data_IF_635559952643
#
_entry.id   IF_635559952643
#
_cell.length_a   1.000
_cell.length_b   1.000
_cell.length_c   1.000
_cell.angle_alpha   90.00
_cell.angle_beta   90.00
_cell.angle_gamma   90.00
#
_symmetry.space_group_name_H-M   'P 1'
#
loop_
_entity.id
_entity.type
_entity.pdbx_description
1 polymer ?
#
# COMPACT_ATOMS: atom_id res chain seq x y z
N UNK A 1 20.32 72.85 33.26
CA UNK A 1 18.97 72.38 33.85
C UNK A 1 18.70 72.44 32.42
N UNK A 2 19.02 72.90 31.34
CA UNK A 2 18.40 71.86 29.97
C UNK A 2 19.08 70.94 29.76
N UNK A 3 20.26 70.65 29.93
CA UNK A 3 21.19 69.41 29.34
C UNK A 3 20.75 68.38 29.60
N UNK A 4 20.28 68.27 31.26
CA UNK A 4 20.26 66.88 32.13
C UNK A 4 18.64 66.35 31.50
N UNK A 5 17.45 67.18 31.33
CA UNK A 5 15.95 67.21 30.88
C UNK A 5 16.15 66.45 29.37
N UNK A 6 16.86 66.52 28.51
CA UNK A 6 16.96 65.86 27.54
C UNK A 6 18.02 64.46 27.40
N UNK A 7 18.32 64.32 28.37
CA UNK A 7 19.23 63.01 28.39
C UNK A 7 18.46 62.21 28.89
N UNK A 8 17.32 62.75 29.94
CA UNK A 8 16.21 61.20 30.04
C UNK A 8 15.06 61.62 30.19
N UNK A 9 14.84 62.13 28.87
CA UNK A 9 13.82 62.05 27.79
C UNK A 9 14.05 60.72 26.85
N UNK A 10 15.63 60.73 26.55
CA UNK A 10 16.01 59.70 25.73
C UNK A 10 16.07 58.32 26.19
N UNK A 11 15.52 58.06 27.89
CA UNK A 11 15.99 56.84 28.11
C UNK A 11 14.44 55.87 28.16
N UNK A 12 13.35 56.61 27.63
CA UNK A 12 12.08 56.15 27.64
C UNK A 12 11.15 55.57 25.98
N UNK A 13 12.17 55.20 25.38
CA UNK A 13 11.99 54.70 23.61
C UNK A 13 12.38 52.98 24.55
N UNK A 14 11.03 52.64 25.32
CA UNK A 14 11.17 51.23 25.46
C UNK A 14 10.81 50.61 23.98
N UNK A 15 12.19 49.31 23.64
CA UNK A 15 11.89 48.58 22.87
C UNK A 15 11.14 47.62 22.87
N UNK A 16 9.61 47.74 22.58
CA UNK A 16 8.69 46.72 22.40
C UNK A 16 8.77 45.78 21.16
N UNK A 17 9.69 44.53 22.51
CA UNK A 17 9.84 43.54 21.14
C UNK A 17 8.61 42.36 21.05
N UNK A 18 8.42 42.95 19.55
CA UNK A 18 7.36 42.20 19.15
C UNK A 18 7.72 40.76 19.02
N UNK A 19 7.46 40.15 19.88
CA UNK A 19 7.66 38.47 19.39
C UNK A 19 6.88 37.93 18.32
N UNK A 20 7.02 38.01 17.25
CA UNK A 20 6.38 37.60 16.07
C UNK A 20 6.25 36.01 16.67
N UNK A 21 5.22 35.55 16.71
CA UNK A 21 4.65 34.19 17.39
C UNK A 21 4.90 33.58 16.17
N UNK A 22 6.00 32.52 15.72
CA UNK A 22 6.11 31.62 14.39
C UNK A 22 5.50 30.51 14.73
N UNK A 23 4.19 31.01 13.72
CA UNK A 23 3.33 29.99 13.68
C UNK A 23 3.67 29.32 12.82
N UNK A 24 4.17 27.87 12.52
CA UNK A 24 4.69 26.87 11.78
C UNK A 24 3.19 26.43 11.52
N UNK A 25 2.75 26.50 10.25
CA UNK A 25 1.62 26.29 9.90
C UNK A 25 2.67 24.50 8.99
N UNK A 26 2.63 23.44 9.43
CA UNK A 26 2.77 22.32 8.94
C UNK A 26 1.45 21.72 8.13
N UNK A 27 1.40 22.27 6.69
CA UNK A 27 1.08 21.75 5.56
C UNK A 27 1.44 20.13 5.45
N UNK A 28 0.32 19.51 6.20
CA UNK A 28 0.42 18.19 6.02
C UNK A 28 0.21 17.91 4.47
N UNK A 29 0.92 17.80 3.75
CA UNK A 29 0.73 17.51 2.37
C UNK A 29 -0.32 16.30 2.01
N UNK A 30 -1.49 16.78 1.88
CA UNK A 30 -2.26 15.35 1.25
C UNK A 30 -1.54 14.40 0.42
N UNK A 31 -1.27 13.79 1.52
CA UNK A 31 -0.42 11.97 0.38
C UNK A 31 -1.93 11.79 -0.43
N UNK A 32 -1.49 11.64 -1.61
CA UNK A 32 -2.64 11.08 -2.60
C UNK A 32 -2.30 9.65 -2.44
N UNK A 33 -3.78 8.83 -2.12
CA UNK A 33 -3.07 7.34 -2.56
C UNK A 33 -2.35 7.11 -3.36
N UNK A 34 -1.60 6.01 -3.85
CA UNK A 34 -1.43 5.42 -4.75
C UNK A 34 -2.35 4.62 -5.42
N UNK A 35 -2.70 4.88 -6.57
CA UNK A 35 -3.47 4.05 -7.88
C UNK A 35 -2.97 3.00 -7.64
N UNK A 36 -2.93 1.44 -7.86
CA UNK A 36 -3.24 0.00 -7.53
C UNK A 36 -4.13 -0.67 -8.49
N UNK A 37 -4.18 -1.71 -9.11
CA UNK A 37 -4.69 -2.75 -9.54
C UNK A 37 -4.53 -4.21 -8.97
N UNK A 38 -5.21 -4.97 -8.07
CA UNK A 38 -5.26 -6.03 -7.99
C UNK A 38 -6.24 -7.06 -9.18
N UNK A 39 -5.66 -7.81 -9.72
CA UNK A 39 -6.53 -8.74 -10.32
C UNK A 39 -6.67 -10.09 -9.70
N UNK A 40 -7.86 -10.37 -9.66
CA UNK A 40 -8.77 -11.47 -9.51
C UNK A 40 -7.27 -12.88 -9.75
N UNK A 41 -6.63 -13.65 -8.82
CA UNK A 41 -6.09 -14.70 -8.60
C UNK A 41 -6.78 -15.58 -9.53
N UNK A 42 -5.97 -16.25 -10.79
CA UNK A 42 -6.48 -17.30 -11.70
C UNK A 42 -6.16 -18.84 -11.14
N UNK A 43 -6.21 -19.78 -11.46
CA UNK A 43 -6.05 -21.11 -11.31
C UNK A 43 -4.88 -21.33 -12.81
N UNK A 44 -4.43 -22.98 -13.09
CA UNK A 44 -3.61 -22.92 -14.16
C UNK A 44 -3.71 -23.01 -15.17
N UNK A 45 -5.40 -22.90 -15.58
CA UNK A 45 -6.22 -22.78 -16.79
C UNK A 45 -6.53 -21.23 -17.29
N UNK A 46 -5.72 -20.51 -16.23
CA UNK A 46 -6.59 -18.41 -16.67
C UNK A 46 -7.67 -18.57 -16.12
N UNK A 47 -7.91 -19.28 -15.17
CA UNK A 47 -9.69 -18.89 -14.88
C UNK A 47 -9.38 -18.57 -13.56
N UNK A 48 -10.24 -17.43 -13.48
CA UNK A 48 -10.85 -16.97 -11.67
C UNK A 48 -10.77 -18.28 -11.37
N UNK A 49 -10.36 -18.17 -10.28
CA UNK A 49 -10.37 -19.38 -9.08
C UNK A 49 -11.37 -18.66 -8.09
N UNK A 50 -11.95 -19.12 -6.88
CA UNK A 50 -12.78 -19.69 -5.92
C UNK A 50 -11.71 -18.56 -4.85
N UNK A 51 -10.82 -19.36 -4.41
CA UNK A 51 -9.67 -19.17 -3.17
C UNK A 51 -8.93 -17.83 -3.76
N UNK A 52 -8.50 -17.29 -5.20
CA UNK A 52 -7.71 -16.77 -5.81
C UNK A 52 -8.22 -15.13 -5.71
N UNK A 53 -9.46 -15.01 -5.70
CA UNK A 53 -10.74 -14.14 -5.61
C UNK A 53 -10.98 -13.78 -4.19
N UNK A 54 -10.86 -14.79 -3.23
CA UNK A 54 -10.64 -14.08 -1.74
C UNK A 54 -9.09 -13.18 -1.38
N UNK A 55 -8.38 -14.29 -2.15
CA UNK A 55 -6.92 -13.57 -1.77
C UNK A 55 -6.77 -12.17 -2.34
N UNK A 56 -7.46 -11.94 -3.92
CA UNK A 56 -7.12 -10.78 -4.04
C UNK A 56 -7.99 -9.62 -3.18
N UNK A 57 -9.04 -9.51 -2.71
CA UNK A 57 -9.98 -9.45 -2.04
C UNK A 57 -9.39 -8.99 -0.97
N UNK A 58 -8.65 -10.23 0.07
CA UNK A 58 -7.81 -9.49 1.28
C UNK A 58 -6.14 -8.41 0.60
N UNK A 59 -6.30 -8.73 -0.13
CA UNK A 59 -4.52 -7.88 -0.25
C UNK A 59 -5.89 -6.59 -0.59
N UNK A 60 -6.51 -6.17 -1.47
CA UNK A 60 -7.25 -5.19 -1.57
C UNK A 60 -7.25 -4.29 -0.19
N UNK A 61 -8.27 -4.97 0.54
CA UNK A 61 -8.68 -4.59 1.33
C UNK A 61 -7.65 -4.15 2.62
N UNK A 62 -6.37 -4.76 2.68
CA UNK A 62 -5.93 -4.64 3.30
C UNK A 62 -4.83 -3.03 3.19
N UNK A 63 -4.56 -3.23 1.53
CA UNK A 63 -3.55 -1.86 0.96
C UNK A 63 -4.56 -1.11 1.23
N UNK A 64 -6.16 -0.82 0.91
CA UNK A 64 -6.83 0.30 0.61
C UNK A 64 -6.54 0.85 1.78
N UNK A 65 -6.92 -0.20 3.36
CA UNK A 65 -6.96 0.52 4.95
C UNK A 65 -6.04 0.83 5.06
N UNK A 66 -4.73 0.42 4.63
CA UNK A 66 -3.35 1.36 4.95
C UNK A 66 -3.46 2.82 4.80
N UNK A 67 -4.44 3.62 4.00
CA UNK A 67 -4.74 4.85 3.61
C UNK A 67 -2.97 4.92 2.50
N UNK A 68 -2.55 4.07 2.30
CA UNK A 68 -1.20 4.29 0.91
C UNK A 68 -2.08 4.17 -0.37
N UNK A 69 -2.88 3.49 -0.87
CA UNK A 69 -3.41 3.02 -1.45
C UNK A 69 -4.87 3.08 -2.09
N UNK A 70 -4.80 3.09 -3.72
CA UNK A 70 -6.46 3.34 -3.80
C UNK A 70 -6.51 2.44 -5.05
N UNK A 71 -7.33 1.19 -4.63
CA UNK A 71 -7.64 0.13 -5.78
C UNK A 71 -8.34 0.57 -6.55
N UNK A 72 -8.00 0.22 -7.71
CA UNK A 72 -9.47 0.09 -8.70
C UNK A 72 -10.17 -0.87 -9.26
N UNK A 73 -11.35 -0.76 -9.04
CA UNK A 73 -12.17 -1.98 -9.12
C UNK A 73 -12.64 -2.65 -10.68
N UNK A 74 -12.26 -3.91 -10.31
CA UNK A 74 -12.39 -4.81 -11.09
C UNK A 74 -12.98 -4.52 -12.12
N UNK A 75 -14.04 -4.63 -12.12
CA UNK A 75 -15.15 -3.79 -13.34
C UNK A 75 -14.62 -2.87 -14.52
N UNK A 76 -13.37 -1.92 -13.96
CA UNK A 76 -13.05 -0.94 -14.78
C UNK A 76 -11.47 -1.76 -15.26
N UNK A 77 -10.82 -2.72 -15.13
CA UNK A 77 -9.69 -3.69 -15.92
C UNK A 77 -10.23 -3.90 -17.67
N UNK A 78 -9.47 -3.05 -18.52
CA UNK A 78 -9.50 -3.33 -19.82
C UNK A 78 -9.63 -5.02 -20.65
N UNK A 79 -8.61 -5.42 -20.27
CA UNK A 79 -8.02 -6.97 -20.04
C UNK A 79 -7.38 -7.75 -18.54
N UNK A 80 -8.26 -8.12 -17.98
CA UNK A 80 -7.15 -9.42 -16.57
C UNK A 80 -6.87 -9.84 -16.98
N UNK A 81 -5.42 -9.89 -16.52
CA UNK A 81 -3.95 -10.61 -16.67
C UNK A 81 -4.38 -12.26 -16.62
N UNK A 82 -3.57 -12.81 -17.10
CA UNK A 82 -4.00 -14.47 -17.02
C UNK A 82 -2.88 -15.26 -16.27
N UNK A 83 -2.01 -15.00 -15.75
CA UNK A 83 -1.10 -15.44 -15.41
C UNK A 83 -0.22 -14.79 -14.82
N UNK A 84 0.23 -14.84 -13.32
CA UNK A 84 2.17 -13.80 -13.26
C UNK A 84 2.97 -14.23 -13.91
N UNK A 85 2.65 -15.14 -14.82
CA UNK A 85 4.32 -15.45 -15.32
C UNK A 85 4.37 -14.61 -17.00
N UNK A 86 3.01 -14.31 -16.92
CA UNK A 86 2.66 -13.57 -18.32
C UNK A 86 3.06 -12.01 -18.30
N UNK A 87 4.09 -11.94 -18.96
CA UNK A 87 4.22 -9.87 -18.94
C UNK A 87 2.51 -9.38 -19.51
N UNK A 88 2.54 -8.46 -18.51
CA UNK A 88 0.78 -7.45 -19.01
C UNK A 88 1.12 -6.93 -20.15
N UNK A 89 -0.01 -6.91 -21.07
CA UNK A 89 0.16 -5.30 -22.00
C UNK A 89 0.43 -3.93 -21.10
N UNK A 90 1.15 -3.38 -20.93
CA UNK A 90 1.68 -2.16 -20.58
C UNK A 90 0.33 -1.27 -20.67
N UNK A 91 0.31 -1.05 -22.02
CA UNK A 91 -1.08 -0.29 -22.77
C UNK A 91 -2.62 -0.18 -22.07
N UNK A 92 -3.04 -1.22 -21.75
CA UNK A 92 -3.82 -1.31 -21.06
C UNK A 92 -4.12 -0.52 -19.92
N UNK A 93 -2.95 -0.60 -19.29
CA UNK A 93 -3.50 -0.02 -17.46
C UNK A 93 -2.97 0.98 -17.67
N UNK A 94 -2.20 1.42 -18.43
CA UNK A 94 -2.03 3.29 -18.66
C UNK A 94 -3.10 3.94 -18.73
N UNK A 95 -3.99 4.03 -19.23
CA UNK A 95 -4.75 5.31 -19.23
C UNK A 95 -5.51 4.46 -18.33
N UNK A 96 -5.87 3.90 -17.36
CA UNK A 96 -6.67 3.85 -16.03
C UNK A 96 -5.85 4.31 -14.80
N UNK A 97 -4.50 5.44 -15.07
CA UNK A 97 -4.26 6.05 -14.52
C UNK A 97 -3.43 4.94 -12.78
N UNK A 98 -3.09 3.62 -13.09
CA UNK A 98 -2.76 3.08 -12.60
C UNK A 98 -1.03 2.58 -12.57
N UNK A 99 -0.23 2.83 -11.51
CA UNK A 99 1.15 3.09 -10.94
C UNK A 99 1.76 1.63 -11.01
N UNK A 100 0.83 0.74 -10.34
CA UNK A 100 1.06 -0.62 -9.90
C UNK A 100 0.13 -1.70 -10.26
N UNK A 101 0.62 -3.14 -10.39
CA UNK A 101 -0.50 -4.14 -10.75
C UNK A 101 0.12 -5.30 -10.18
N UNK A 102 -0.56 -5.87 -9.58
CA UNK A 102 -0.74 -7.08 -8.26
C UNK A 102 -1.58 -8.42 -9.55
N UNK A 103 -0.80 -9.25 -10.08
CA UNK A 103 -1.45 -10.24 -10.57
C UNK A 103 -0.84 -11.95 -9.80
N UNK A 104 -1.65 -12.72 -9.90
CA UNK A 104 -1.44 -14.06 -8.86
C UNK A 104 -2.02 -15.31 -9.68
N UNK A 105 -1.53 -15.86 -9.31
CA UNK A 105 -2.22 -17.66 -9.75
C UNK A 105 -2.17 -18.09 -8.48
N UNK A 106 -3.47 -19.21 -8.37
CA UNK A 106 -3.28 -20.83 -7.72
C UNK A 106 -3.49 -21.95 -8.02
N UNK A 107 -2.56 -22.93 -7.42
CA UNK A 107 -2.71 -24.18 -7.84
C UNK A 107 -2.99 -25.24 -6.75
N UNK A 108 -3.76 -26.06 -6.80
CA UNK A 108 -4.13 -27.21 -6.20
C UNK A 108 -2.52 -28.40 -6.34
N UNK A 109 -2.06 -29.06 -5.07
CA UNK A 109 -1.07 -29.48 -5.44
C UNK A 109 -1.47 -31.10 -5.30
N UNK A 110 -1.70 -32.07 -6.51
CA UNK A 110 -1.90 -33.24 -6.34
C UNK A 110 -1.21 -33.92 -4.87
N UNK A 111 -2.51 -34.52 -4.32
CA UNK A 111 -2.61 -35.64 -3.50
C UNK A 111 -1.80 -35.02 -2.03
N UNK A 112 -2.11 -34.02 -2.00
CA UNK A 112 -1.76 -33.02 -0.77
C UNK A 112 -2.45 -31.78 -0.67
N UNK A 113 -2.63 -31.59 0.77
CA UNK A 113 -4.14 -30.93 0.96
C UNK A 113 -3.19 -29.18 1.40
N UNK A 114 -2.31 -28.96 -0.15
CA UNK A 114 -1.95 -27.79 -0.25
C UNK A 114 -1.82 -27.09 -1.32
N UNK A 115 -1.96 -25.76 -1.31
CA UNK A 115 -2.10 -24.68 -2.60
C UNK A 115 -0.11 -24.19 -2.82
N UNK A 116 -0.14 -23.90 -4.09
CA UNK A 116 0.72 -23.22 -4.51
C UNK A 116 -0.06 -21.51 -4.88
N UNK A 117 0.52 -20.85 -4.38
CA UNK A 117 0.39 -19.53 -4.81
C UNK A 117 1.32 -19.04 -5.19
N UNK A 118 1.49 -18.16 -6.43
CA UNK A 118 2.05 -17.22 -7.02
C UNK A 118 1.44 -15.89 -7.40
N UNK A 119 2.81 -15.15 -6.95
CA UNK A 119 2.42 -13.42 -6.87
C UNK A 119 3.29 -12.70 -8.01
N UNK A 120 3.42 -11.65 -8.88
CA UNK A 120 3.65 -10.80 -9.27
C UNK A 120 3.10 -9.63 -9.47
N UNK A 121 4.05 -8.64 -8.52
CA UNK A 121 3.99 -7.08 -8.58
C UNK A 121 4.84 -6.49 -10.01
N UNK A 122 3.90 -5.57 -10.91
CA UNK A 122 4.21 -4.30 -11.73
C UNK A 122 4.46 -3.30 -11.45
N UNK A 123 5.62 -2.36 -12.15
CA UNK A 123 5.41 -1.00 -12.71
C UNK A 123 4.96 -1.23 -13.66
N UNK A 124 3.59 -0.08 -13.89
CA UNK A 124 2.92 0.00 -15.01
C UNK A 124 3.68 1.21 -15.56
N UNK A 125 4.47 2.22 -15.07
CA UNK A 125 5.19 2.91 -15.30
C UNK A 125 6.15 3.01 -16.00
N UNK A 126 7.30 2.07 -15.23
CA UNK A 126 8.39 1.65 -15.99
C UNK A 126 8.70 0.44 -16.52
N UNK A 127 7.09 0.02 -16.27
CA UNK A 127 6.91 -1.52 -17.75
C UNK A 127 7.83 -2.87 -17.48
N UNK A 128 7.88 -2.67 -15.99
CA UNK A 128 8.85 -3.66 -15.60
C UNK A 128 7.94 -4.39 -14.33
N UNK A 129 8.60 -6.03 -13.88
CA UNK A 129 8.14 -6.58 -12.78
C UNK A 129 9.22 -5.86 -11.55
N UNK A 130 8.84 -5.60 -10.69
CA UNK A 130 9.22 -5.01 -9.09
C UNK A 130 9.78 -6.03 -7.97
N UNK A 131 8.84 -7.08 -8.20
CA UNK A 131 8.90 -8.70 -7.27
C UNK A 131 7.80 -9.67 -7.94
N UNK A 132 8.05 -10.73 -7.43
CA UNK A 132 7.52 -11.97 -7.45
C UNK A 132 8.02 -12.86 -6.45
N UNK A 133 6.80 -13.54 -5.72
CA UNK A 133 7.10 -14.53 -4.94
C UNK A 133 6.12 -16.30 -5.58
N UNK A 134 6.62 -17.01 -5.07
CA UNK A 134 5.78 -18.60 -5.26
C UNK A 134 5.83 -19.24 -3.07
N UNK A 135 4.78 -18.96 -3.20
CA UNK A 135 4.58 -19.74 -1.55
C UNK A 135 3.60 -20.77 -1.34
N UNK A 136 4.03 -21.84 -1.48
CA UNK A 136 3.18 -23.38 -0.98
C UNK A 136 3.09 -23.39 0.22
N UNK A 137 1.45 -23.78 0.80
CA UNK A 137 0.51 -23.79 2.14
C UNK A 137 -0.16 -24.99 2.21
N UNK A 138 -0.25 -24.79 3.09
CA UNK A 138 -1.61 -25.03 3.41
C UNK A 138 -3.19 -24.55 3.23
N UNK A 139 -3.88 -25.50 2.62
CA UNK A 139 -5.41 -24.96 1.96
C UNK A 139 -6.19 -23.65 2.40
N UNK A 140 -6.25 -24.32 4.04
CA UNK A 140 -6.89 -23.24 5.18
C UNK A 140 -5.91 -22.11 5.29
N UNK A 141 -4.83 -21.87 4.86
CA UNK A 141 -3.73 -21.14 5.09
C UNK A 141 -3.84 -19.25 3.91
N UNK A 142 -4.51 -19.58 3.32
CA UNK A 142 -5.14 -18.81 2.18
C UNK A 142 -5.11 -17.40 2.75
N UNK A 143 -5.52 -17.32 3.78
CA UNK A 143 -5.66 -15.56 4.19
C UNK A 143 -4.23 -15.30 4.53
N UNK A 144 -3.81 -16.09 5.37
CA UNK A 144 -2.03 -15.46 6.00
C UNK A 144 -1.25 -15.49 4.41
N UNK A 145 -1.53 -16.24 3.52
CA UNK A 145 -0.64 -15.71 2.04
C UNK A 145 -0.80 -14.58 1.66
N UNK A 146 -2.61 -14.23 1.82
CA UNK A 146 -2.68 -12.68 1.38
C UNK A 146 -2.38 -11.62 1.79
N UNK A 147 -2.06 -11.80 3.29
CA UNK A 147 -1.47 -10.88 4.08
C UNK A 147 0.30 -11.03 3.76
N UNK A 148 0.58 -11.42 3.61
CA UNK A 148 2.14 -12.30 3.27
C UNK A 148 2.41 -11.10 2.33
N UNK A 149 1.52 -11.28 1.07
CA UNK A 149 1.59 -10.56 -0.19
C UNK A 149 1.58 -9.17 -0.31
N UNK A 150 0.05 -8.68 0.83
CA UNK A 150 0.07 -7.21 1.32
C UNK A 150 1.39 -7.32 1.70
N UNK A 151 2.10 -7.27 2.68
CA UNK A 151 3.14 -6.70 3.25
C UNK A 151 4.48 -6.40 2.06
N UNK A 152 4.65 -7.63 1.33
CA UNK A 152 5.74 -7.43 0.19
C UNK A 152 5.51 -6.73 -0.38
N UNK A 153 4.20 -6.56 -0.85
CA UNK A 153 3.54 -5.18 -1.67
C UNK A 153 3.77 -3.98 -1.42
N UNK A 154 3.39 -3.56 0.11
CA UNK A 154 3.20 -2.38 0.58
C UNK A 154 5.16 -2.13 0.63
N UNK A 155 5.83 -2.78 1.15
CA UNK A 155 7.19 -2.88 1.92
C UNK A 155 7.61 -2.36 0.23
N UNK A 156 7.17 -2.77 -0.82
CA UNK A 156 8.39 -2.55 -2.29
C UNK A 156 7.64 -1.19 -2.80
N UNK A 157 6.34 -1.19 -2.18
CA UNK A 157 5.30 0.27 -3.12
C UNK A 157 6.29 1.98 -1.66
N UNK A 158 6.52 1.66 -0.53
CA UNK A 158 6.03 2.54 0.14
C UNK A 158 7.58 2.67 0.58
N UNK A 159 8.33 1.55 0.95
CA UNK A 159 9.82 1.52 1.56
C UNK A 159 9.80 0.87 2.92
N UNK A 160 8.39 1.32 3.56
CA UNK A 160 7.77 0.54 4.90
C UNK A 160 7.74 -0.29 5.23
N UNK A 161 8.21 -1.07 6.36
CA UNK A 161 7.90 -2.41 6.45
C UNK A 161 6.38 -2.76 6.86
N UNK A 162 5.51 -3.96 5.93
CA UNK A 162 4.19 -4.47 6.15
C UNK A 162 4.34 -4.81 7.29
N UNK A 163 2.42 -5.14 7.71
CA UNK A 163 2.52 -4.78 9.23
C UNK A 163 1.28 -5.63 8.83
N UNK A 164 0.48 -6.55 7.90
CA UNK A 164 -0.41 -7.45 7.60
C UNK A 164 -0.59 -8.95 8.23
N UNK A 165 0.31 -9.24 8.29
CA UNK A 165 0.87 -10.69 8.83
C UNK A 165 0.90 -10.17 10.36
N UNK A 166 0.08 -10.03 11.21
CA UNK A 166 0.58 -9.69 12.83
C UNK A 166 -0.21 -11.30 12.96
N UNK A 167 0.36 -11.20 14.40
CA UNK A 167 -0.27 -12.06 14.93
C UNK A 167 -0.84 -11.14 16.80
N UNK A 168 -2.05 -11.20 17.21
CA UNK A 168 -2.42 -10.25 18.25
C UNK A 168 -2.17 -11.47 19.45
N UNK A 169 -1.31 -11.61 20.81
CA UNK A 169 -1.59 -12.21 21.79
C UNK A 169 -2.25 -11.51 22.92
N UNK A 170 -3.79 -11.94 23.19
CA UNK A 170 -4.14 -11.45 24.64
C UNK A 170 -4.64 -12.47 25.69
N UNK A 171 -4.34 -12.10 26.60
CA UNK A 171 -4.41 -12.95 27.83
C UNK A 171 -6.00 -12.44 28.37
N UNK A 172 -7.03 -13.45 28.27
CA UNK A 172 -8.31 -13.96 28.76
C UNK A 172 -8.07 -14.47 30.52
N UNK A 173 -8.12 -13.18 31.53
CA UNK A 173 -8.65 -13.77 32.47
C UNK A 173 -10.14 -14.00 32.66
N UNK A 174 -10.19 -15.43 33.27
CA UNK A 174 -11.95 -15.95 33.46
C UNK A 174 -12.09 -15.82 34.58
N UNK A 175 -12.73 -14.57 35.36
CA UNK A 175 -12.85 -14.64 36.79
C UNK A 175 -13.91 -15.29 37.14
#
# INVERSE_FOLDING_TARGET
MYLVLKTLIFCLISFSSISDDLKVRVNVGKIEPLPIAIADFTDNNGKVSKVGRLISNVISNNLVNSGQFKALETAAFIAPPTSPSVKPTFSDWTPLGIKALVTGSVSELDGSNQIEVEFRLWDIVAETDMIGLRLTVDKNSWRRVAHIISDETFERLTGDKGYFDTRIVYISESG
#
